data_IF_660439472766
#
_entry.id   IF_660439472766
#
_cell.length_a   1.000
_cell.length_b   1.000
_cell.length_c   1.000
_cell.angle_alpha   90.00
_cell.angle_beta   90.00
_cell.angle_gamma   90.00
#
_symmetry.space_group_name_H-M   'P 1'
#
loop_
_entity.id
_entity.type
_entity.pdbx_description
1 polymer ?
#
# COMPACT_ATOMS: atom_id res chain seq x y z
N UNK A 1 1.31 -13.34 27.15
CA UNK A 1 2.20 -14.28 26.43
C UNK A 1 3.53 -12.80 26.07
N UNK A 2 3.29 -11.72 26.03
CA UNK A 2 4.45 -10.55 25.17
C UNK A 2 4.56 -9.57 26.53
N UNK A 3 4.45 -9.97 27.36
CA UNK A 3 4.41 -8.48 28.70
C UNK A 3 5.81 -8.30 29.10
N UNK A 4 6.75 -9.08 28.58
CA UNK A 4 8.35 -9.10 28.96
C UNK A 4 9.09 -8.38 27.42
N UNK A 5 8.60 -8.23 26.31
CA UNK A 5 9.00 -8.34 25.06
C UNK A 5 9.47 -6.70 25.06
N UNK A 6 10.16 -5.87 24.62
CA UNK A 6 10.60 -4.69 24.50
C UNK A 6 9.75 -4.02 23.35
N UNK A 7 8.93 -2.85 23.38
CA UNK A 7 8.35 -2.16 22.38
C UNK A 7 8.38 -0.96 21.85
N UNK A 8 9.34 -1.30 20.93
CA UNK A 8 10.09 -0.17 20.13
C UNK A 8 9.34 -0.14 18.58
N UNK A 9 9.28 0.85 18.14
CA UNK A 9 8.92 1.47 16.75
C UNK A 9 9.22 -0.03 16.09
N UNK A 10 10.60 0.05 15.97
CA UNK A 10 11.12 -0.81 14.79
C UNK A 10 10.94 -2.28 15.22
N UNK A 11 11.07 -2.51 16.30
CA UNK A 11 10.42 -3.94 16.91
C UNK A 11 9.32 -4.33 16.78
N UNK A 12 8.20 -3.72 16.61
CA UNK A 12 6.80 -3.55 16.55
C UNK A 12 6.77 -3.48 14.86
N UNK A 13 7.00 -2.89 14.02
CA UNK A 13 7.03 -2.93 12.77
C UNK A 13 7.65 -4.43 12.04
N UNK A 14 8.84 -4.59 12.83
CA UNK A 14 8.95 -6.50 12.08
C UNK A 14 8.27 -7.58 12.41
N UNK A 15 7.33 -7.31 13.92
CA UNK A 15 6.69 -8.27 13.93
C UNK A 15 5.25 -8.15 13.92
N UNK A 16 5.23 -6.68 13.70
CA UNK A 16 3.71 -6.41 13.29
C UNK A 16 3.96 -7.17 11.37
N UNK A 17 4.52 -7.05 11.13
CA UNK A 17 4.77 -7.50 9.61
C UNK A 17 4.62 -6.38 8.57
N UNK A 18 4.84 -4.82 8.99
CA UNK A 18 4.57 -3.74 8.50
C UNK A 18 6.29 -4.10 7.54
N UNK A 19 7.36 -4.60 7.98
CA UNK A 19 8.97 -4.87 7.36
C UNK A 19 8.65 -6.41 6.13
N UNK A 20 7.70 -6.65 6.55
CA UNK A 20 7.45 -8.26 5.52
C UNK A 20 6.73 -7.58 3.89
N UNK A 21 6.15 -6.65 4.29
CA UNK A 21 5.50 -5.83 3.13
C UNK A 21 6.22 -4.59 2.63
N UNK A 22 7.60 -4.18 3.38
CA UNK A 22 8.61 -2.84 2.32
C UNK A 22 9.27 -2.93 2.41
N UNK A 23 9.86 -2.54 1.28
CA UNK A 23 10.94 -3.09 0.17
C UNK A 23 10.76 -3.55 -1.22
N UNK A 24 12.16 -3.21 -1.73
CA UNK A 24 12.05 -4.00 -2.61
C UNK A 24 11.14 -5.57 -2.94
N UNK A 25 10.86 -5.84 -4.05
CA UNK A 25 10.14 -6.95 -4.19
C UNK A 25 11.27 -8.32 -4.20
N UNK A 26 12.76 -7.88 -5.20
CA UNK A 26 13.07 -9.29 -4.81
C UNK A 26 14.36 -8.57 -4.00
N UNK A 27 14.31 -7.82 -3.08
CA UNK A 27 15.26 -7.35 -1.86
C UNK A 27 14.98 -7.85 -0.44
N UNK A 28 15.32 -7.02 0.40
CA UNK A 28 15.47 -6.92 1.79
C UNK A 28 14.30 -6.67 2.21
N UNK A 29 14.00 -6.74 3.94
CA UNK A 29 12.69 -6.22 4.29
C UNK A 29 13.19 -4.61 4.84
N UNK A 30 12.42 -3.62 4.56
CA UNK A 30 12.60 -2.50 5.20
C UNK A 30 11.35 -1.61 6.15
N UNK A 31 12.20 -1.17 7.27
CA UNK A 31 11.47 -0.50 7.86
C UNK A 31 10.83 0.63 7.49
N UNK A 32 9.71 1.40 7.85
CA UNK A 32 9.41 2.64 7.24
C UNK A 32 10.17 3.48 7.84
N UNK A 33 10.48 4.81 7.13
CA UNK A 33 11.61 5.82 7.07
C UNK A 33 11.24 6.64 8.87
N UNK A 34 10.34 6.79 9.27
CA UNK A 34 9.69 7.44 10.39
C UNK A 34 9.49 6.42 11.39
N UNK A 35 9.04 6.41 12.71
CA UNK A 35 8.06 5.59 13.77
C UNK A 35 7.15 5.49 13.65
N UNK A 36 6.55 5.03 12.53
CA UNK A 36 5.10 4.68 12.21
C UNK A 36 4.22 4.18 13.13
N UNK A 37 4.57 2.92 13.95
CA UNK A 37 4.04 2.84 14.86
C UNK A 37 3.57 3.49 15.88
N UNK A 38 4.69 4.23 16.37
CA UNK A 38 4.70 5.08 17.44
C UNK A 38 3.83 6.17 17.14
N UNK A 39 3.88 6.73 15.46
CA UNK A 39 2.77 8.06 15.49
C UNK A 39 1.58 6.97 15.47
N UNK A 40 1.27 6.12 14.58
CA UNK A 40 -0.17 5.18 14.88
C UNK A 40 -0.69 5.19 16.16
N UNK A 41 -0.16 4.74 16.68
CA UNK A 41 -0.34 4.53 18.37
C UNK A 41 -0.51 5.91 19.12
N UNK A 42 0.63 6.69 18.68
CA UNK A 42 -0.20 8.20 19.58
C UNK A 42 -1.53 8.87 18.57
N UNK A 43 -2.12 8.85 17.82
CA UNK A 43 -2.81 9.07 17.39
C UNK A 43 -4.05 8.00 17.68
N UNK A 44 -4.14 6.90 17.93
CA UNK A 44 -4.88 6.03 18.50
C UNK A 44 -5.38 6.17 19.97
N UNK A 45 -4.29 6.58 20.74
CA UNK A 45 -4.30 7.05 22.10
C UNK A 45 -5.39 8.51 22.15
N UNK A 46 -4.96 9.32 21.00
CA UNK A 46 -5.72 10.67 21.06
C UNK A 46 -6.98 10.92 21.20
N UNK A 47 -7.48 9.66 20.22
CA UNK A 47 -8.79 9.31 19.77
C UNK A 47 -9.80 8.57 20.73
N UNK A 48 -8.94 7.81 21.46
CA UNK A 48 -9.56 7.13 22.81
C UNK A 48 -9.67 7.88 23.86
N UNK A 49 -8.28 8.67 24.18
CA UNK A 49 -8.67 9.72 25.44
C UNK A 49 -10.16 10.75 25.15
N UNK A 50 -10.15 11.40 23.74
CA UNK A 50 -11.25 12.17 23.25
C UNK A 50 -12.23 11.38 23.55
N UNK A 51 -12.83 10.37 23.14
CA UNK A 51 -14.27 9.46 23.20
C UNK A 51 -14.42 8.84 24.64
N UNK A 52 -12.95 9.15 25.86
CA UNK A 52 -13.32 8.60 27.09
C UNK A 52 -13.93 10.01 27.46
N UNK A 53 -13.44 10.90 27.61
CA UNK A 53 -13.41 12.30 28.32
C UNK A 53 -15.37 12.67 27.77
N UNK A 54 -15.90 12.73 26.41
CA UNK A 54 -16.94 12.79 25.85
C UNK A 54 -17.93 11.80 26.98
N UNK A 55 -17.49 10.36 27.24
CA UNK A 55 -18.18 9.80 27.47
C UNK A 55 -18.58 10.43 29.51
N UNK A 56 -17.22 10.55 29.52
CA UNK A 56 -17.18 10.86 31.09
C UNK A 56 -18.09 12.11 31.12
N UNK A 57 -17.86 13.13 30.39
CA UNK A 57 -18.72 14.42 30.72
C UNK A 57 -20.48 13.86 30.61
N UNK A 58 -20.92 12.97 29.67
CA UNK A 58 -22.38 12.20 29.67
C UNK A 58 -22.74 11.54 31.06
N UNK A 59 -21.97 11.04 31.15
CA UNK A 59 -21.95 9.88 32.20
C UNK A 59 -21.50 10.02 34.13
N UNK A 60 -20.46 11.16 33.68
CA UNK A 60 -19.78 11.10 35.54
C UNK A 60 -18.78 10.20 35.82
N UNK A 61 -18.36 9.34 34.40
CA UNK A 61 -17.62 8.32 35.10
C UNK A 61 -16.52 7.89 33.84
N UNK A 62 -15.33 8.16 34.73
CA UNK A 62 -13.86 7.71 33.83
C UNK A 62 -14.26 6.71 33.31
N UNK A 63 -13.11 5.85 32.56
CA UNK A 63 -12.57 4.64 31.98
C UNK A 63 -11.19 4.52 31.76
N UNK A 64 -10.29 3.23 32.15
CA UNK A 64 -8.93 3.00 31.63
C UNK A 64 -9.32 2.69 30.45
N UNK A 65 -8.31 3.13 29.62
CA UNK A 65 -7.96 3.17 28.49
C UNK A 65 -6.36 2.12 28.11
N UNK A 66 -6.45 1.38 27.16
CA UNK A 66 -5.49 0.70 26.55
C UNK A 66 -4.79 0.82 25.23
N UNK A 67 -3.91 0.92 25.16
CA UNK A 67 -3.45 0.98 23.61
C UNK A 67 -1.94 0.40 23.32
N UNK A 68 -2.41 -0.66 22.27
CA UNK A 68 -1.23 -1.20 22.05
C UNK A 68 -0.29 -0.53 20.83
N UNK A 69 0.86 -0.73 20.58
CA UNK A 69 1.75 -0.75 19.60
C UNK A 69 1.58 -1.49 18.66
N UNK A 70 1.77 -2.65 19.08
CA UNK A 70 1.59 -4.03 18.39
C UNK A 70 -0.02 -3.86 17.33
N UNK A 71 -0.95 -3.59 18.12
CA UNK A 71 -2.66 -3.70 17.19
C UNK A 71 -2.60 -2.29 16.59
N UNK A 72 -2.04 -1.46 16.94
CA UNK A 72 -2.08 -0.17 16.09
C UNK A 72 -1.37 -0.50 14.91
N UNK A 73 -0.45 -0.99 14.63
CA UNK A 73 0.89 -1.28 13.54
C UNK A 73 0.00 -2.60 12.80
N UNK A 74 -0.20 -3.12 13.61
CA UNK A 74 -1.30 -4.32 12.77
C UNK A 74 -2.52 -4.04 11.91
N UNK A 75 -2.96 -2.76 12.52
CA UNK A 75 -4.55 -2.14 11.59
C UNK A 75 -3.83 -1.47 10.94
N UNK A 76 -2.53 -1.02 10.81
CA UNK A 76 -2.10 -0.36 9.43
C UNK A 76 -1.46 -1.38 8.27
N UNK A 77 -1.69 -2.15 8.26
CA UNK A 77 -1.44 -3.29 6.98
C UNK A 77 -2.79 -3.34 6.16
N UNK A 78 -3.76 -2.20 6.68
CA UNK A 78 -4.63 -2.05 5.80
C UNK A 78 -5.32 -3.70 4.91
N UNK A 79 -5.32 -3.24 3.93
CA UNK A 79 -6.04 -4.40 3.02
C UNK A 79 -4.66 -5.37 2.72
N UNK A 80 -4.10 -4.91 2.82
CA UNK A 80 -2.62 -6.24 2.64
C UNK A 80 -2.64 -7.24 3.92
N UNK A 81 -3.07 -7.04 4.95
CA UNK A 81 -3.09 -7.73 6.09
C UNK A 81 -4.68 -8.80 5.84
N UNK A 82 -5.57 -7.80 5.74
CA UNK A 82 -6.69 -8.40 5.27
C UNK A 82 -6.70 -9.59 4.12
N UNK A 83 -6.48 -9.36 3.42
CA UNK A 83 -5.86 -10.26 1.74
C UNK A 83 -5.38 -11.85 2.68
N UNK A 84 -3.89 -11.10 2.97
CA UNK A 84 -3.34 -12.62 3.82
C UNK A 84 -4.46 -13.15 5.08
N UNK A 85 -5.49 -12.43 5.27
CA UNK A 85 -6.03 -13.15 6.55
C UNK A 85 -7.44 -14.03 5.98
N UNK A 86 -7.57 -13.69 4.69
CA UNK A 86 -8.87 -14.06 3.63
C UNK A 86 -8.16 -15.38 2.84
N UNK A 87 -7.12 -15.03 2.22
CA UNK A 87 -6.26 -16.01 1.70
C UNK A 87 -5.57 -16.61 1.81
N UNK A 88 -5.19 -16.76 2.89
CA UNK A 88 -4.30 -17.78 3.94
C UNK A 88 -3.35 -17.63 2.93
N UNK A 89 -2.61 -16.98 2.07
CA UNK A 89 -1.07 -16.56 1.45
C UNK A 89 -0.75 -15.36 2.04
N UNK A 90 0.78 -15.83 2.35
CA UNK A 90 1.66 -14.76 3.08
C UNK A 90 1.84 -13.34 1.95
N UNK A 91 1.54 -12.45 2.75
CA UNK A 91 1.97 -10.95 2.33
C UNK A 91 3.54 -11.02 1.49
N UNK A 92 3.64 -10.82 0.01
CA UNK A 92 4.90 -10.13 -0.59
C UNK A 92 4.81 -8.65 -0.54
N UNK A 93 6.34 -8.35 -0.47
CA UNK A 93 6.81 -6.87 -0.68
C UNK A 93 6.70 -6.46 -2.42
N UNK A 94 6.02 -5.54 -2.61
CA UNK A 94 5.78 -5.39 -4.30
C UNK A 94 6.37 -3.70 -5.06
N UNK A 95 7.49 -3.67 -3.42
CA UNK A 95 8.49 -2.23 -3.85
C UNK A 95 7.52 -1.05 -4.08
N UNK A 96 7.69 0.14 -4.92
CA UNK A 96 6.67 1.07 -5.53
C UNK A 96 5.17 0.36 -6.17
N UNK A 97 5.05 -0.54 -6.30
CA UNK A 97 3.92 -1.27 -7.15
C UNK A 97 2.83 -1.58 -5.89
N UNK A 98 1.46 -1.17 -6.32
CA UNK A 98 0.37 -1.06 -5.57
C UNK A 98 0.35 -2.70 -5.47
N UNK A 99 0.00 -3.57 -4.39
CA UNK A 99 -0.87 -5.18 -4.67
C UNK A 99 -1.41 -5.63 -5.09
N UNK A 100 -2.48 -5.24 -4.95
CA UNK A 100 -3.71 -5.58 -5.40
C UNK A 100 -4.39 -4.22 -6.91
N UNK A 101 -3.84 -3.37 -7.22
CA UNK A 101 -4.27 -2.63 -8.26
C UNK A 101 -3.21 -2.62 -9.27
N UNK A 102 -3.14 -3.11 -10.60
CA UNK A 102 -2.52 -3.10 -11.95
C UNK A 102 -3.11 -2.11 -13.12
N UNK A 103 -2.14 -1.10 -13.74
CA UNK A 103 -1.36 -0.69 -13.33
C UNK A 103 -1.36 0.67 -12.34
N UNK A 104 -0.26 0.61 -11.36
CA UNK A 104 -0.12 1.41 -10.18
C UNK A 104 0.96 1.43 -9.26
N UNK A 105 1.79 2.46 -9.99
CA UNK A 105 3.30 2.13 -9.60
C UNK A 105 4.27 3.00 -10.22
N UNK A 106 5.76 3.36 -10.00
CA UNK A 106 6.41 4.29 -10.51
C UNK A 106 6.91 3.41 -11.99
N UNK A 107 7.06 4.63 -12.65
CA UNK A 107 7.40 4.01 -14.09
C UNK A 107 9.10 4.74 -14.30
N UNK A 108 9.73 4.55 -15.12
CA UNK A 108 10.53 5.27 -15.68
C UNK A 108 10.90 5.93 -16.79
N UNK A 109 10.32 6.67 -17.06
CA UNK A 109 10.87 7.67 -18.07
C UNK A 109 11.82 7.95 -18.84
N UNK A 110 12.30 8.35 -20.14
CA UNK A 110 13.59 8.91 -20.30
C UNK A 110 14.89 9.35 -19.55
N UNK A 111 13.79 10.54 -18.73
CA UNK A 111 14.69 11.45 -17.98
C UNK A 111 14.61 10.93 -16.47
N UNK A 112 13.60 10.91 -16.03
CA UNK A 112 12.88 10.27 -14.65
C UNK A 112 11.96 9.48 -14.51
N UNK A 113 11.42 9.03 -13.62
CA UNK A 113 10.68 8.53 -12.58
C UNK A 113 9.41 9.45 -12.76
N UNK A 114 7.92 8.73 -12.80
CA UNK A 114 6.77 8.92 -12.49
C UNK A 114 5.82 8.23 -11.86
N UNK A 115 4.87 8.71 -11.52
CA UNK A 115 4.13 7.26 -10.93
C UNK A 115 2.51 7.43 -11.58
N UNK A 116 1.90 5.94 -12.57
CA UNK A 116 0.93 6.02 -12.26
C UNK A 116 0.52 5.25 -11.91
N UNK A 117 -1.17 5.86 -11.95
CA UNK A 117 -1.98 4.96 -10.68
C UNK A 117 -3.34 4.90 -11.47
N UNK A 118 -3.63 3.58 -11.94
CA UNK A 118 -5.00 3.57 -12.84
C UNK A 118 -5.81 2.39 -11.69
N UNK A 119 -6.31 3.31 -10.95
CA UNK A 119 -7.68 2.61 -10.24
C UNK A 119 -8.76 2.37 -10.03
N UNK A 120 -9.27 2.19 -12.03
CA UNK A 120 -10.66 1.94 -11.93
C UNK A 120 -10.76 1.02 -12.97
N UNK A 121 -11.81 1.03 -13.62
CA UNK A 121 -11.65 0.42 -15.40
C UNK A 121 -11.54 1.68 -16.23
N UNK A 122 -12.36 2.83 -15.69
CA UNK A 122 -12.43 3.84 -16.76
C UNK A 122 -11.51 4.35 -16.76
N UNK A 123 -10.61 4.76 -16.06
CA UNK A 123 -8.79 5.02 -15.96
C UNK A 123 -8.34 4.28 -16.74
N UNK A 124 -8.66 2.60 -16.86
CA UNK A 124 -7.87 1.93 -17.79
C UNK A 124 -8.22 2.10 -19.00
N UNK A 125 -9.45 2.20 -19.47
CA UNK A 125 -9.67 2.48 -20.90
C UNK A 125 -9.06 4.19 -21.17
N UNK A 126 -9.36 5.05 -20.46
CA UNK A 126 -8.63 6.61 -20.66
C UNK A 126 -6.91 6.44 -21.11
N UNK A 127 -6.48 5.61 -20.04
CA UNK A 127 -4.79 5.54 -19.98
C UNK A 127 -4.61 4.40 -21.48
N UNK A 128 -5.65 3.27 -21.80
CA UNK A 128 -4.82 2.71 -23.23
C UNK A 128 -5.16 3.62 -24.17
N UNK A 129 -6.68 4.54 -24.03
CA UNK A 129 -6.57 5.53 -25.32
C UNK A 129 -5.11 6.73 -25.80
N UNK A 130 -5.14 7.05 -24.24
CA UNK A 130 -3.87 8.43 -24.32
C UNK A 130 -2.34 7.56 -24.84
N UNK A 131 -2.15 6.55 -24.54
CA UNK A 131 -1.12 5.89 -24.72
C UNK A 131 -1.16 5.12 -25.94
N UNK A 132 -2.24 5.53 -26.72
CA UNK A 132 -2.15 4.65 -28.06
C UNK A 132 -2.39 3.03 -28.39
N UNK A 133 -2.71 2.24 -27.14
CA UNK A 133 -2.37 1.55 -26.82
C UNK A 133 -3.66 0.88 -26.48
N UNK A 134 -4.47 0.96 -27.57
CA UNK A 134 -6.09 0.61 -27.72
C UNK A 134 -6.25 -1.54 -27.79
N UNK A 135 -4.65 -1.77 -28.43
CA UNK A 135 -4.45 -3.36 -28.04
C UNK A 135 -4.74 -4.07 -26.90
N UNK A 136 -4.17 -3.45 -25.79
CA UNK A 136 -4.50 -3.83 -24.58
C UNK A 136 -6.13 -4.31 -23.82
N UNK A 137 -6.78 -2.65 -24.39
CA UNK A 137 -8.28 -3.01 -23.83
C UNK A 137 -8.36 -4.75 -24.79
N UNK A 138 -8.30 -4.75 -26.16
CA UNK A 138 -8.64 -6.66 -26.43
C UNK A 138 -7.94 -7.41 -25.82
N UNK A 139 -6.88 -7.62 -25.41
CA UNK A 139 -6.22 -8.58 -24.92
C UNK A 139 -7.24 -9.08 -23.49
N UNK A 140 -7.59 -10.31 -23.42
CA UNK A 140 -8.12 -11.09 -22.25
C UNK A 140 -7.28 -10.79 -21.19
N UNK A 141 -5.99 -10.94 -20.90
CA UNK A 141 -5.05 -10.55 -19.97
C UNK A 141 -5.06 -9.45 -19.58
N UNK A 142 -5.53 -8.81 -20.21
CA UNK A 142 -5.77 -7.22 -19.66
C UNK A 142 -7.47 -6.42 -19.28
N UNK A 143 -8.54 -7.49 -19.65
CA UNK A 143 -10.12 -7.58 -19.46
C UNK A 143 -10.26 -6.83 -18.21
N UNK A 144 -9.61 -6.85 -17.21
CA UNK A 144 -10.30 -6.58 -15.31
C UNK A 144 -9.23 -6.18 -15.01
N UNK A 145 -9.07 -5.45 -13.46
CA UNK A 145 -8.19 -5.42 -12.83
C UNK A 145 -7.54 -6.97 -12.20
N UNK A 146 -8.40 -7.93 -12.00
CA UNK A 146 -8.13 -9.16 -11.10
C UNK A 146 -7.02 -10.09 -12.32
N UNK A 147 -7.45 -9.51 -13.41
CA UNK A 147 -6.21 -10.14 -15.16
C UNK A 147 -4.95 -9.58 -15.05
N UNK A 148 -5.57 -8.07 -14.90
CA UNK A 148 -4.25 -7.43 -14.94
C UNK A 148 -3.14 -7.81 -13.79
N UNK A 149 -3.69 -8.10 -12.70
CA UNK A 149 -2.91 -8.56 -11.23
C UNK A 149 -2.17 -9.45 -11.57
N UNK A 150 -2.91 -10.71 -12.14
CA UNK A 150 -2.33 -11.80 -13.00
C UNK A 150 -0.42 -11.82 -13.75
N UNK A 151 -1.57 -11.08 -14.29
CA UNK A 151 -0.51 -11.04 -15.35
C UNK A 151 0.20 -9.35 -15.73
N UNK A 152 0.68 -9.00 -14.34
CA UNK A 152 1.10 -7.62 -13.93
C UNK A 152 2.80 -7.64 -14.48
N UNK A 153 3.55 -8.66 -14.57
CA UNK A 153 5.01 -8.89 -14.71
C UNK A 153 4.81 -8.42 -16.87
N UNK A 154 3.79 -8.93 -17.32
CA UNK A 154 4.04 -8.38 -18.87
C UNK A 154 3.53 -7.26 -18.99
N UNK A 155 2.43 -7.05 -18.78
CA UNK A 155 1.83 -5.74 -18.47
C UNK A 155 2.62 -4.20 -18.37
N UNK A 156 3.36 -4.03 -17.19
CA UNK A 156 4.48 -3.75 -16.36
C UNK A 156 5.56 -3.44 -17.27
N UNK A 157 6.05 -4.44 -17.91
CA UNK A 157 7.07 -4.22 -18.65
C UNK A 157 6.96 -3.82 -20.64
N UNK A 158 5.77 -3.92 -20.42
CA UNK A 158 5.56 -3.36 -21.81
C UNK A 158 5.29 -2.15 -22.12
N UNK A 159 5.14 -1.70 -20.61
CA UNK A 159 4.45 -0.39 -19.93
C UNK A 159 5.90 0.32 -20.14
N UNK A 160 7.07 -0.28 -19.37
CA UNK A 160 8.51 0.43 -19.29
C UNK A 160 9.17 0.38 -20.21
N UNK A 161 8.69 0.03 -21.58
CA UNK A 161 9.72 0.00 -22.65
C UNK A 161 8.53 1.08 -23.48
N UNK A 162 7.25 0.98 -23.28
CA UNK A 162 6.66 2.04 -24.06
C UNK A 162 7.25 3.55 -22.88
N UNK A 163 7.31 4.21 -22.05
CA UNK A 163 7.75 5.13 -21.33
C UNK A 163 8.88 5.87 -21.30
N UNK A 164 9.89 4.32 -21.45
CA UNK A 164 11.45 4.78 -21.51
C UNK A 164 11.38 5.64 -22.75
N UNK A 165 10.31 5.68 -23.87
CA UNK A 165 10.70 6.17 -25.36
C UNK A 165 10.55 7.97 -25.00
N UNK A 166 10.37 8.33 -24.12
CA UNK A 166 9.96 10.27 -23.85
C UNK A 166 10.45 10.32 -22.56
N UNK A 167 10.33 11.43 -22.26
CA UNK A 167 10.63 12.14 -21.45
C UNK A 167 9.33 11.98 -20.32
N UNK A 168 9.08 11.89 -19.21
CA UNK A 168 8.22 12.28 -18.00
C UNK A 168 7.26 13.37 -18.57
N UNK A 169 7.95 14.56 -18.68
CA UNK A 169 6.83 15.62 -19.06
C UNK A 169 5.75 14.96 -20.29
N UNK A 170 6.35 14.45 -21.22
CA UNK A 170 5.03 14.28 -22.72
C UNK A 170 4.11 13.04 -21.84
N UNK A 171 4.66 12.20 -21.01
CA UNK A 171 3.79 11.42 -20.23
C UNK A 171 2.46 12.26 -19.26
N UNK A 172 3.18 13.22 -19.09
CA UNK A 172 2.26 14.16 -18.20
C UNK A 172 1.33 14.83 -18.27
N UNK A 173 1.60 14.78 -19.71
CA UNK A 173 0.64 15.77 -20.72
C UNK A 173 -0.70 15.36 -21.21
N UNK A 174 -0.67 14.19 -21.22
CA UNK A 174 -1.32 13.11 -21.57
C UNK A 174 -2.68 13.11 -20.80
#
# INVERSE_FOLDING_TARGET
PGAKRPGYDYVVQAVAGMMAITGPADGGAYKAGVAVADLATGQNAATAILAALLQRHRTGRGQRIEVSLFDSQLAMLANVGSNALFTGADATRQGNAHASIVPYQAFRARDREFVLAVASEKLWIQACQALGREDWLRDPRYGNNAARVQHRQALCADMAALFATEDAAHWLEL
#
